data_IF_183261402098
#
_entry.id   IF_183261402098
#
_cell.length_a   1.000
_cell.length_b   1.000
_cell.length_c   1.000
_cell.angle_alpha   90.00
_cell.angle_beta   90.00
_cell.angle_gamma   90.00
#
_symmetry.space_group_name_H-M   'P 1'
#
loop_
_entity.id
_entity.type
_entity.pdbx_description
1 polymer ?
#
# COMPACT_ATOMS: atom_id res chain seq x y z
N UNK A 1 4.86 -5.09 7.20
CA UNK A 1 3.70 -4.57 7.62
C UNK A 1 2.86 -5.10 8.83
N UNK A 2 2.17 -4.41 9.54
CA UNK A 2 1.02 -4.85 10.20
C UNK A 2 -0.06 -5.27 10.01
N UNK A 3 -0.22 -6.62 9.69
CA UNK A 3 -1.96 -6.71 10.10
C UNK A 3 -2.90 -7.33 11.03
N UNK A 4 -3.79 -6.77 11.43
CA UNK A 4 -4.31 -6.52 12.67
C UNK A 4 -6.03 -7.08 12.35
N UNK A 5 -6.39 -7.84 13.39
CA UNK A 5 -7.41 -8.24 13.17
C UNK A 5 -7.75 -9.45 12.36
N UNK A 6 -8.61 -10.72 12.75
CA UNK A 6 -8.86 -11.89 12.15
C UNK A 6 -9.66 -12.42 10.60
N UNK A 7 -10.20 -11.11 10.70
CA UNK A 7 -11.12 -10.85 9.13
C UNK A 7 -9.83 -10.26 8.12
N UNK A 8 -9.20 -9.59 8.54
CA UNK A 8 -7.59 -9.36 7.82
C UNK A 8 -6.80 -10.40 7.63
N UNK A 9 -6.47 -11.49 8.29
CA UNK A 9 -5.47 -12.51 8.31
C UNK A 9 -6.49 -13.49 7.49
N UNK A 10 -7.97 -13.77 7.86
CA UNK A 10 -8.91 -14.27 6.63
C UNK A 10 -8.13 -14.07 5.10
N UNK A 11 -8.59 -13.15 5.36
CA UNK A 11 -9.02 -12.13 3.91
C UNK A 11 -7.54 -12.00 3.08
N UNK A 12 -6.10 -11.78 3.58
CA UNK A 12 -5.48 -11.97 3.12
C UNK A 12 -4.41 -13.91 2.52
N UNK A 13 -4.68 -14.46 3.93
CA UNK A 13 -4.52 -15.85 3.33
C UNK A 13 -5.36 -16.16 2.34
N UNK A 14 -6.69 -16.14 1.82
CA UNK A 14 -7.20 -16.75 1.02
C UNK A 14 -6.74 -15.56 -0.41
N UNK A 15 -6.10 -14.12 -0.36
CA UNK A 15 -5.72 -13.77 -1.46
C UNK A 15 -4.03 -14.05 -2.23
N UNK A 16 -3.35 -14.48 -1.00
CA UNK A 16 -1.92 -14.95 -1.23
C UNK A 16 -1.73 -16.35 -1.11
N UNK A 17 -3.09 -16.91 -0.68
CA UNK A 17 -2.60 -18.62 -0.81
C UNK A 17 -1.98 -19.06 0.45
N UNK A 18 -1.91 -18.32 1.32
CA UNK A 18 -1.00 -18.87 2.77
C UNK A 18 -1.64 -18.95 3.72
N UNK A 19 -1.66 -20.00 4.39
CA UNK A 19 -2.78 -20.30 6.07
C UNK A 19 -2.29 -18.71 6.95
N UNK A 20 -2.12 -17.83 7.16
CA UNK A 20 -2.25 -16.90 7.41
C UNK A 20 -3.07 -16.85 8.80
N UNK A 21 -4.36 -17.58 8.85
CA UNK A 21 -5.08 -17.23 9.80
C UNK A 21 -4.36 -18.84 11.10
N UNK A 22 -4.40 -19.64 10.67
CA UNK A 22 -3.73 -20.71 11.25
C UNK A 22 -2.12 -20.55 11.77
N UNK A 23 -1.51 -20.00 10.58
CA UNK A 23 0.07 -19.66 11.09
C UNK A 23 0.46 -18.19 10.86
N UNK A 24 -0.27 -17.29 11.87
CA UNK A 24 0.16 -15.70 11.78
C UNK A 24 1.61 -15.14 11.65
N UNK A 25 2.70 -16.04 12.41
CA UNK A 25 3.65 -15.96 12.42
C UNK A 25 4.68 -15.79 10.64
N UNK A 26 3.96 -16.47 10.06
CA UNK A 26 4.16 -16.33 8.38
C UNK A 26 4.45 -15.02 8.15
N UNK A 27 3.59 -14.36 8.56
CA UNK A 27 4.19 -12.65 8.64
C UNK A 27 5.30 -12.29 8.16
N UNK A 28 6.53 -13.06 9.36
CA UNK A 28 7.85 -12.44 9.83
C UNK A 28 8.27 -13.21 8.27
N UNK A 29 8.08 -14.11 7.68
CA UNK A 29 8.57 -14.54 6.13
C UNK A 29 8.26 -13.02 5.20
N UNK A 30 9.78 -12.69 4.58
CA UNK A 30 9.56 -11.38 3.85
C UNK A 30 8.72 -11.81 2.74
N UNK A 31 9.06 -12.35 2.44
CA UNK A 31 8.40 -12.71 0.83
C UNK A 31 6.71 -13.01 1.18
N UNK A 32 6.59 -13.05 2.12
CA UNK A 32 5.21 -13.49 2.80
C UNK A 32 4.37 -12.17 2.91
N UNK A 33 5.11 -11.45 3.99
CA UNK A 33 5.12 -10.09 3.96
C UNK A 33 4.45 -8.73 2.59
N UNK A 34 6.27 -9.74 1.95
CA UNK A 34 5.38 -8.64 0.45
C UNK A 34 4.44 -8.34 -0.36
N UNK A 35 3.93 -9.80 0.12
CA UNK A 35 2.73 -10.21 -1.05
C UNK A 35 1.67 -9.59 -0.28
N UNK A 36 1.32 -9.83 0.50
CA UNK A 36 0.38 -9.15 1.93
C UNK A 36 0.33 -7.64 1.33
N UNK A 37 1.47 -6.92 1.60
CA UNK A 37 1.95 -5.40 1.11
C UNK A 37 1.05 -5.11 -0.18
N UNK A 38 1.62 -5.72 -1.40
CA UNK A 38 1.16 -5.74 -2.60
C UNK A 38 -0.21 -5.72 -2.56
N UNK A 39 -0.52 -6.76 -1.55
CA UNK A 39 -2.12 -6.99 -2.14
C UNK A 39 -2.94 -6.07 -1.62
N UNK A 40 -2.67 -5.88 -0.27
CA UNK A 40 -2.85 -4.54 0.46
C UNK A 40 -3.23 -3.00 -0.28
N UNK A 41 -2.22 -2.72 -1.24
CA UNK A 41 -2.29 -1.64 -2.07
C UNK A 41 -2.52 -1.69 -3.50
N UNK A 42 -2.77 -2.62 -3.76
CA UNK A 42 -2.77 -2.60 -5.75
C UNK A 42 -4.03 -4.23 -5.42
N UNK A 43 -4.03 -5.24 -4.88
CA UNK A 43 -4.80 -6.45 -4.89
C UNK A 43 -6.66 -5.43 -4.53
N UNK A 44 -7.18 -6.79 -5.22
CA UNK A 44 -8.62 -7.09 -4.78
C UNK A 44 -9.46 -6.61 -3.70
N UNK A 45 -9.20 -5.02 -3.78
CA UNK A 45 -10.02 -3.96 -2.97
C UNK A 45 -10.48 -3.07 -3.72
N UNK A 46 -12.10 -2.24 -3.23
CA UNK A 46 -12.27 -1.10 -3.44
C UNK A 46 -11.12 0.35 -3.36
N UNK A 47 -10.74 0.25 -2.49
CA UNK A 47 -9.87 1.15 -2.15
C UNK A 47 -8.03 0.85 -2.53
N UNK A 48 -8.28 1.06 -3.76
CA UNK A 48 -6.28 0.63 -4.08
C UNK A 48 -6.19 2.09 -4.45
N UNK A 49 -4.32 1.72 -3.77
CA UNK A 49 -3.66 3.14 -3.60
C UNK A 49 -3.81 3.79 -5.44
N UNK A 50 -4.26 3.01 -6.43
CA UNK A 50 -3.91 3.79 -8.04
C UNK A 50 -5.51 4.71 -7.73
N UNK A 51 -5.89 4.38 -6.98
CA UNK A 51 -7.42 5.63 -7.45
C UNK A 51 -7.22 6.78 -6.18
N UNK A 52 -6.03 6.49 -6.18
CA UNK A 52 -5.81 8.14 -5.02
C UNK A 52 -4.33 8.42 -5.65
N UNK A 53 -3.60 7.92 -6.11
CA UNK A 53 -2.73 8.35 -6.97
C UNK A 53 -2.28 7.76 -8.28
N UNK A 54 -2.79 8.64 -9.54
CA UNK A 54 -2.56 8.48 -10.73
C UNK A 54 -2.12 9.91 -11.57
N UNK A 55 -1.90 9.42 -13.00
CA UNK A 55 -1.66 10.94 -13.87
C UNK A 55 -3.04 11.74 -13.58
N UNK A 56 -4.14 11.95 -13.30
CA UNK A 56 -5.39 12.88 -12.61
C UNK A 56 -4.85 13.74 -11.30
N UNK A 57 -4.57 12.98 -10.02
CA UNK A 57 -4.09 13.28 -8.86
C UNK A 57 -3.34 12.58 -7.92
N UNK A 58 -3.24 13.48 -6.74
CA UNK A 58 -2.63 12.82 -6.12
C UNK A 58 -3.18 13.55 -4.40
N UNK A 59 -3.69 12.24 -4.22
CA UNK A 59 -4.86 12.51 -3.12
C UNK A 59 -4.05 11.85 -1.93
N UNK A 60 -3.82 12.54 -0.74
CA UNK A 60 -2.50 11.76 0.15
C UNK A 60 -3.50 11.66 1.50
N UNK A 61 -4.73 12.35 1.17
CA UNK A 61 -5.66 11.56 2.79
C UNK A 61 -6.76 10.57 1.81
N UNK A 62 -6.64 10.52 1.09
CA UNK A 62 -7.67 9.25 0.21
C UNK A 62 -6.51 8.38 0.50
N UNK A 63 -5.34 8.16 0.00
CA UNK A 63 -4.07 7.35 0.51
C UNK A 63 -4.14 6.58 1.14
N UNK A 64 -4.56 7.82 2.25
CA UNK A 64 -4.27 6.95 3.97
C UNK A 64 -5.03 6.37 4.27
N UNK A 65 -6.62 6.45 3.61
CA UNK A 65 -7.63 5.72 4.04
C UNK A 65 -7.42 4.55 3.92
N UNK A 66 -6.78 3.81 3.06
CA UNK A 66 -5.98 2.31 2.68
C UNK A 66 -5.49 1.83 3.73
N UNK A 67 -4.99 2.28 4.25
CA UNK A 67 -4.08 1.64 5.53
C UNK A 67 -4.55 1.46 6.70
N UNK A 68 -5.74 2.98 7.40
CA UNK A 68 -5.98 2.83 7.76
C UNK A 68 -7.38 2.26 7.95
N UNK A 69 -7.90 2.18 7.22
CA UNK A 69 -9.72 2.13 6.79
C UNK A 69 -10.35 3.22 6.89
N UNK A 70 -11.71 3.30 7.71
CA UNK A 70 -12.76 3.98 7.84
C UNK A 70 -12.02 4.90 8.82
N UNK A 71 -12.06 6.33 8.50
CA UNK A 71 -11.75 7.24 9.84
C UNK A 71 -12.49 8.47 9.17
N UNK A 72 -12.97 9.30 10.25
CA UNK A 72 -13.03 10.88 10.03
C UNK A 72 -12.30 11.90 8.85
N UNK A 73 -12.71 12.76 8.14
CA UNK A 73 -12.11 13.81 7.18
C UNK A 73 -11.38 14.12 8.11
N UNK A 74 -11.67 14.61 8.72
CA UNK A 74 -10.60 15.67 10.31
C UNK A 74 -9.41 14.69 10.59
N UNK A 75 -9.77 13.12 10.61
CA UNK A 75 -8.75 12.55 11.44
C UNK A 75 -7.48 12.16 9.94
N UNK A 76 -8.03 11.81 8.78
CA UNK A 76 -7.39 11.76 7.72
C UNK A 76 -6.96 12.70 7.49
N UNK A 77 -6.87 14.01 7.77
CA UNK A 77 -6.46 15.35 7.16
C UNK A 77 -5.29 15.29 7.95
N UNK A 78 -5.24 14.79 9.10
CA UNK A 78 -4.21 15.56 10.29
C UNK A 78 -3.23 14.28 10.04
N UNK A 79 -3.75 13.27 9.97
CA UNK A 79 -2.13 12.11 9.76
C UNK A 79 -1.95 12.39 8.57
N UNK A 80 -2.29 12.48 7.47
CA UNK A 80 -2.06 13.07 6.12
C UNK A 80 -0.85 14.31 5.97
N UNK A 81 -1.16 15.21 6.97
CA UNK A 81 -0.24 16.05 6.78
C UNK A 81 1.44 15.69 6.98
N UNK A 82 1.78 15.65 8.10
CA UNK A 82 3.14 14.71 7.86
C UNK A 82 3.28 13.89 7.07
N UNK A 83 2.96 13.21 6.15
CA UNK A 83 2.88 12.27 5.18
C UNK A 83 2.86 13.10 4.16
N UNK A 84 2.13 13.83 3.38
CA UNK A 84 2.16 14.66 2.77
C UNK A 84 3.33 15.45 2.32
N UNK A 85 4.10 15.94 4.01
CA UNK A 85 5.84 16.67 3.99
C UNK A 85 6.80 15.85 3.51
N UNK A 86 6.80 14.25 4.16
CA UNK A 86 7.53 13.42 3.75
C UNK A 86 7.70 13.40 2.03
N UNK A 87 6.13 13.05 1.83
CA UNK A 87 5.97 12.44 0.56
C UNK A 87 6.97 12.95 -0.58
N UNK A 88 6.43 14.59 -0.17
CA UNK A 88 6.80 15.90 -1.55
C UNK A 88 8.37 15.99 -1.28
N UNK A 89 9.40 15.70 -0.14
CA UNK A 89 10.56 16.05 0.08
C UNK A 89 11.06 14.52 -0.76
N UNK A 90 10.22 13.29 -0.30
CA UNK A 90 11.13 11.72 -1.37
C UNK A 90 10.91 11.74 -2.47
N UNK A 91 9.83 12.35 -3.10
CA UNK A 91 8.89 12.01 -4.18
C UNK A 91 10.40 12.51 -5.58
N UNK A 92 11.07 13.56 -5.31
CA UNK A 92 12.28 13.94 -6.28
C UNK A 92 13.10 12.78 -6.24
N UNK A 93 13.16 12.21 -5.01
CA UNK A 93 14.54 11.51 -5.16
C UNK A 93 14.29 9.79 -5.47
N UNK A 94 12.83 9.55 -5.43
CA UNK A 94 12.47 8.06 -5.68
C UNK A 94 12.47 8.68 -7.46
N UNK A 95 11.77 9.58 -7.26
CA UNK A 95 11.55 9.58 -9.52
C UNK A 95 13.33 9.74 -10.27
N UNK A 96 14.10 10.44 -9.43
CA UNK A 96 15.59 10.82 -10.00
C UNK A 96 16.03 8.78 -9.85
N UNK A 97 16.04 8.69 -8.86
CA UNK A 97 16.05 6.81 -8.78
C UNK A 97 15.37 5.34 -9.89
N UNK A 98 14.39 6.17 -10.01
CA UNK A 98 13.93 5.17 -11.22
C UNK A 98 14.64 4.97 -12.48
N UNK A 99 14.86 3.43 -12.61
CA UNK A 99 15.79 2.85 -13.82
C UNK A 99 15.48 4.07 -15.12
N UNK A 100 15.99 4.48 -16.01
CA UNK A 100 15.60 4.51 -17.61
C UNK A 100 15.46 3.45 -18.06
N UNK A 101 13.86 3.34 -18.80
CA UNK A 101 13.83 2.54 -20.19
C UNK A 101 14.23 2.71 -21.31
N UNK A 102 14.96 1.73 -21.52
CA UNK A 102 16.18 1.90 -23.42
C UNK A 102 14.87 1.24 -24.00
N UNK A 103 15.85 1.79 -24.96
CA UNK A 103 14.84 1.22 -26.60
C UNK A 103 15.05 -0.76 -26.59
N UNK A 104 16.03 -0.86 -26.02
CA UNK A 104 16.25 -2.29 -25.86
C UNK A 104 15.33 -3.16 -25.42
N UNK A 105 14.78 -2.70 -24.29
CA UNK A 105 13.78 -3.01 -23.11
C UNK A 105 13.05 -3.57 -24.28
N UNK A 106 12.00 -2.55 -25.52
CA UNK A 106 11.03 -2.50 -26.00
C UNK A 106 10.97 -3.65 -27.24
N UNK A 107 11.54 -4.34 -27.19
CA UNK A 107 11.64 -5.38 -28.13
C UNK A 107 11.10 -6.34 -28.17
#
# INVERSE_FOLDING_TARGET
>A
IQLTGRGNYQKYAALIGEPLEEEPDLLFNASVASRVTFALFFGGGVNKLTSYFNDAQDDWEGARAVVVGRASTQTLRQQAKPILTTGKRLLPCLRAAQPQETPAKLK
#
